data_IF_093174144224
#
_entry.id   IF_093174144224
#
_cell.length_a   1.000
_cell.length_b   1.000
_cell.length_c   1.000
_cell.angle_alpha   90.00
_cell.angle_beta   90.00
_cell.angle_gamma   90.00
#
_symmetry.space_group_name_H-M   'P 1'
#
loop_
_entity.id
_entity.type
_entity.pdbx_description
1 polymer ?
#
# COMPACT_ATOMS: atom_id res chain seq x y z
N UNK A 1 1.58 43.18 40.05
CA UNK A 1 1.12 42.10 39.49
C UNK A 1 2.40 41.22 38.87
N UNK A 2 2.51 39.90 39.67
CA UNK A 2 4.02 39.51 39.68
C UNK A 2 3.65 38.76 38.32
N UNK A 3 4.48 38.18 37.65
CA UNK A 3 4.27 37.26 36.10
C UNK A 3 4.51 36.05 36.95
N UNK A 4 3.22 35.40 36.76
CA UNK A 4 3.25 33.54 37.11
C UNK A 4 4.32 32.82 36.86
N UNK A 5 5.10 32.10 37.89
CA UNK A 5 6.25 30.97 36.92
C UNK A 5 5.74 30.19 36.67
N UNK A 6 5.34 30.09 35.49
CA UNK A 6 4.79 28.29 35.33
C UNK A 6 5.63 27.71 35.89
N UNK A 7 4.76 26.80 36.79
CA UNK A 7 5.53 25.27 37.29
C UNK A 7 5.72 24.62 35.94
N UNK A 8 7.70 24.30 35.39
CA UNK A 8 7.86 23.31 33.94
C UNK A 8 7.75 22.64 34.68
N UNK A 9 6.48 21.42 34.72
CA UNK A 9 6.79 20.24 35.03
C UNK A 9 7.74 19.25 34.94
N UNK A 10 8.12 18.32 35.62
CA UNK A 10 9.39 17.61 35.29
C UNK A 10 9.65 16.77 34.35
N UNK A 11 10.61 16.74 34.18
CA UNK A 11 11.12 16.02 32.55
C UNK A 11 10.99 14.34 32.61
N UNK A 12 9.70 13.83 31.62
CA UNK A 12 9.21 12.26 32.14
C UNK A 12 10.01 11.74 31.99
N UNK A 13 11.73 11.89 31.58
CA UNK A 13 12.92 10.98 31.38
C UNK A 13 13.76 11.67 31.89
N UNK A 14 15.07 11.09 32.45
CA UNK A 14 16.66 11.53 32.89
C UNK A 14 16.91 12.17 31.65
N UNK A 15 17.71 13.45 31.66
CA UNK A 15 18.55 13.64 30.55
C UNK A 15 19.90 12.38 30.11
N UNK A 16 19.70 11.53 30.90
CA UNK A 16 20.72 10.31 30.29
C UNK A 16 19.96 9.57 29.59
N UNK A 17 18.43 9.46 30.12
CA UNK A 17 17.60 8.09 29.21
C UNK A 17 16.88 9.07 28.13
N UNK A 18 16.76 10.30 27.91
CA UNK A 18 16.66 11.03 26.79
C UNK A 18 17.38 11.20 25.65
N UNK A 19 18.75 11.41 26.46
CA UNK A 19 19.97 10.70 24.92
C UNK A 19 20.16 9.43 24.81
N UNK A 20 19.94 8.51 25.45
CA UNK A 20 20.13 6.85 25.21
C UNK A 20 18.91 6.99 23.93
N UNK A 21 17.77 7.02 24.40
CA UNK A 21 16.60 6.82 23.11
C UNK A 21 16.90 7.67 21.86
N UNK A 22 17.62 8.98 22.15
CA UNK A 22 17.73 9.99 20.60
C UNK A 22 18.76 9.47 20.24
N UNK A 23 19.61 8.79 20.82
CA UNK A 23 21.30 8.18 20.40
C UNK A 23 20.82 6.66 19.45
N UNK A 24 19.48 6.03 19.79
CA UNK A 24 18.96 4.74 19.84
C UNK A 24 20.01 3.76 20.49
N UNK A 25 20.57 4.10 21.53
CA UNK A 25 21.43 3.40 22.36
C UNK A 25 20.31 2.01 23.34
N UNK A 26 18.94 3.00 23.65
CA UNK A 26 18.13 2.08 24.12
C UNK A 26 16.74 1.92 23.67
N UNK A 27 16.32 1.02 23.46
CA UNK A 27 14.41 0.49 23.26
C UNK A 27 13.44 1.49 24.80
N UNK A 28 12.56 2.35 24.41
CA UNK A 28 11.79 2.42 25.52
C UNK A 28 11.43 1.28 26.05
N UNK A 29 10.87 0.18 26.00
CA UNK A 29 10.73 -1.13 26.05
C UNK A 29 11.58 -1.67 26.84
N UNK A 30 12.83 -1.26 27.02
CA UNK A 30 14.42 -1.90 27.84
C UNK A 30 14.56 -0.63 28.64
N UNK A 31 13.69 0.18 28.93
CA UNK A 31 14.02 1.32 30.05
C UNK A 31 13.43 0.80 31.54
N UNK A 32 13.91 0.70 32.22
CA UNK A 32 13.51 0.55 33.95
C UNK A 32 12.94 1.40 34.75
N UNK A 33 11.37 1.97 33.67
CA UNK A 33 10.50 3.06 34.02
C UNK A 33 9.02 2.60 33.98
N UNK A 34 8.49 3.02 35.37
CA UNK A 34 6.73 2.82 35.92
C UNK A 34 6.40 2.44 34.44
N UNK A 35 5.37 1.57 34.15
CA UNK A 35 4.01 1.65 32.90
C UNK A 35 3.78 2.87 32.96
N UNK A 36 3.11 3.87 33.84
CA UNK A 36 2.33 5.13 33.64
C UNK A 36 3.56 6.25 32.68
N UNK A 37 4.71 5.73 33.41
CA UNK A 37 5.93 6.97 32.61
C UNK A 37 5.99 5.79 30.79
N UNK A 38 6.54 4.83 31.24
CA UNK A 38 6.09 4.66 29.71
C UNK A 38 4.95 4.81 28.84
N UNK A 39 3.76 4.77 28.70
CA UNK A 39 2.72 5.37 28.46
C UNK A 39 2.87 6.34 28.30
N UNK A 40 2.82 7.46 29.38
CA UNK A 40 2.87 8.93 28.71
C UNK A 40 4.28 9.53 28.09
N UNK A 41 5.07 8.75 27.87
CA UNK A 41 6.39 8.61 27.06
C UNK A 41 5.83 8.34 25.18
N UNK A 42 5.03 7.26 25.20
CA UNK A 42 5.32 7.06 24.20
C UNK A 42 3.64 7.62 23.32
N UNK A 43 3.01 8.15 24.49
CA UNK A 43 1.54 8.89 23.83
C UNK A 43 2.25 10.09 23.09
N UNK A 44 3.32 10.72 23.96
CA UNK A 44 4.28 12.40 23.99
C UNK A 44 4.60 11.78 22.19
N UNK A 45 5.80 10.60 21.98
CA UNK A 45 6.29 10.34 20.74
C UNK A 45 4.81 10.29 19.64
N UNK A 46 4.20 9.69 19.76
CA UNK A 46 2.76 8.91 19.12
C UNK A 46 2.55 10.40 18.54
N UNK A 47 1.92 11.19 19.60
CA UNK A 47 1.34 12.84 19.24
C UNK A 47 2.04 13.41 18.06
N UNK A 48 3.66 13.52 18.74
CA UNK A 48 4.60 14.45 17.55
C UNK A 48 5.20 13.41 16.28
N UNK A 49 4.45 12.45 16.25
CA UNK A 49 5.15 11.89 15.06
C UNK A 49 3.51 12.05 13.95
N UNK A 50 2.44 12.28 14.30
CA UNK A 50 1.34 12.11 14.28
C UNK A 50 1.17 13.29 13.42
N UNK A 51 1.86 14.60 14.02
CA UNK A 51 1.74 15.95 14.12
C UNK A 51 2.69 16.21 12.98
N UNK A 52 3.86 15.67 13.21
CA UNK A 52 5.07 16.10 11.72
C UNK A 52 5.09 15.06 10.38
N UNK A 53 4.04 14.36 10.18
CA UNK A 53 4.18 13.44 9.50
C UNK A 53 2.95 13.57 8.15
N UNK A 54 1.88 14.82 8.31
CA UNK A 54 1.31 15.40 7.45
C UNK A 54 0.33 14.72 6.83
N UNK A 55 0.28 13.32 7.67
CA UNK A 55 -0.97 12.05 7.05
C UNK A 55 -1.68 12.41 6.44
N UNK A 56 -2.80 13.30 6.37
CA UNK A 56 -3.78 13.80 5.39
C UNK A 56 -3.05 14.51 4.22
N UNK A 57 -2.40 15.43 3.82
CA UNK A 57 -1.69 15.86 2.47
C UNK A 57 -0.64 14.72 1.95
N UNK A 58 -0.35 13.99 2.46
CA UNK A 58 0.07 12.34 2.01
C UNK A 58 -0.67 11.85 1.42
N UNK A 59 -2.15 11.12 2.28
CA UNK A 59 -3.17 10.54 1.31
C UNK A 59 -4.03 11.05 0.16
N UNK A 60 -4.04 12.46 0.69
CA UNK A 60 -4.54 13.35 -0.65
C UNK A 60 -3.45 13.49 -2.36
N UNK A 61 -2.03 13.40 -1.85
CA UNK A 61 -1.59 13.14 -2.93
C UNK A 61 -1.40 11.90 -3.18
N UNK A 62 -1.66 10.72 -2.68
CA UNK A 62 -1.47 9.29 -2.58
C UNK A 62 -2.72 9.17 -3.71
N UNK A 63 -4.34 9.35 -3.30
CA UNK A 63 -5.52 8.98 -4.09
C UNK A 63 -5.33 9.87 -5.53
N UNK A 64 -4.63 11.26 -5.49
CA UNK A 64 -4.44 11.75 -6.90
C UNK A 64 -3.81 10.84 -8.07
N UNK A 65 -2.29 10.60 -7.53
CA UNK A 65 -1.25 9.83 -8.24
C UNK A 65 -2.27 8.34 -8.28
N UNK A 66 -2.64 7.56 -7.22
CA UNK A 66 -3.34 6.22 -8.03
C UNK A 66 -4.85 6.58 -8.64
N UNK A 67 -5.39 7.68 -8.71
CA UNK A 67 -6.64 8.11 -9.75
C UNK A 67 -5.48 8.44 -11.11
N UNK A 68 -4.37 9.39 -11.48
CA UNK A 68 -3.83 9.38 -12.31
C UNK A 68 -3.57 8.46 -13.09
N UNK A 69 -2.91 7.23 -12.17
CA UNK A 69 -2.55 6.00 -13.00
C UNK A 69 -3.41 5.16 -13.79
N UNK A 70 -4.88 5.26 -13.13
CA UNK A 70 -6.08 4.74 -14.20
C UNK A 70 -6.44 4.79 -15.45
N UNK A 71 -5.57 6.03 -15.50
CA UNK A 71 -6.13 5.91 -16.91
C UNK A 71 -5.23 4.98 -18.13
N UNK A 72 -3.76 5.20 -17.57
CA UNK A 72 -3.12 4.63 -18.69
C UNK A 72 -2.72 2.98 -17.84
N UNK A 73 -3.47 2.58 -17.15
CA UNK A 73 -3.44 1.25 -16.67
C UNK A 73 -5.13 0.64 -17.30
N UNK A 74 -6.28 1.41 -17.59
CA UNK A 74 -7.23 1.08 -18.45
C UNK A 74 -6.90 0.82 -19.90
N UNK A 75 -5.97 1.97 -20.55
CA UNK A 75 -5.52 2.05 -21.72
C UNK A 75 -4.13 0.08 -22.01
N UNK A 76 -3.74 0.22 -21.19
CA UNK A 76 -2.96 -0.55 -21.27
C UNK A 76 -4.00 -2.75 -20.94
N UNK A 77 -4.44 -2.70 -19.72
CA UNK A 77 -5.28 -3.26 -20.56
C UNK A 77 -6.32 -3.58 -21.66
N UNK A 78 -7.07 -2.81 -21.97
CA UNK A 78 -7.70 -2.81 -22.88
C UNK A 78 -6.49 -2.94 -23.99
N UNK A 79 -6.22 -2.72 -24.25
CA UNK A 79 -5.23 -3.16 -25.77
C UNK A 79 -4.46 -4.49 -24.97
N UNK A 80 -4.42 -4.84 -23.75
CA UNK A 80 -3.46 -6.07 -23.64
C UNK A 80 -4.68 -7.45 -23.61
N UNK A 81 -5.85 -7.39 -24.06
CA UNK A 81 -6.88 -8.16 -23.70
C UNK A 81 -7.12 -8.72 -25.31
N UNK A 82 -6.93 -8.50 -26.74
CA UNK A 82 -7.10 -9.10 -27.36
C UNK A 82 -5.62 -10.50 -27.92
N UNK A 83 -4.59 -9.86 -27.15
CA UNK A 83 -3.20 -11.03 -26.95
C UNK A 83 -3.52 -12.04 -26.09
N UNK A 84 -4.61 -12.17 -25.01
CA UNK A 84 -5.06 -13.26 -24.42
C UNK A 84 -6.43 -14.13 -25.09
N UNK A 85 -7.00 -13.99 -25.98
CA UNK A 85 -8.02 -14.02 -27.34
C UNK A 85 -9.73 -13.58 -26.15
N UNK A 86 -9.70 -12.43 -25.39
CA UNK A 86 -10.22 -12.38 -25.01
C UNK A 86 -11.25 -10.89 -25.63
N UNK A 87 -12.30 -11.10 -26.39
CA UNK A 87 -12.71 -9.94 -26.71
C UNK A 87 -13.79 -9.02 -25.68
N UNK A 88 -13.91 -7.98 -26.21
CA UNK A 88 -14.98 -6.85 -25.26
C UNK A 88 -15.87 -7.35 -24.59
N UNK A 89 -16.36 -8.23 -25.68
CA UNK A 89 -18.38 -9.15 -25.65
C UNK A 89 -17.95 -10.42 -24.23
N UNK A 90 -16.88 -10.57 -24.24
CA UNK A 90 -16.56 -11.68 -23.28
C UNK A 90 -16.26 -10.81 -21.54
N UNK A 91 -15.27 -10.05 -21.90
CA UNK A 91 -14.97 -9.03 -20.60
C UNK A 91 -15.99 -8.44 -19.86
N UNK A 92 -16.71 -7.58 -20.61
CA UNK A 92 -17.82 -6.75 -20.53
C UNK A 92 -18.85 -7.75 -19.26
N UNK A 93 -19.28 -8.55 -20.05
CA UNK A 93 -20.21 -9.68 -19.00
C UNK A 93 -19.55 -9.74 -17.80
N UNK A 94 -18.09 -10.32 -17.26
CA UNK A 94 -17.41 -10.32 -16.55
C UNK A 94 -17.41 -8.94 -15.57
N UNK A 95 -16.84 -8.18 -16.00
CA UNK A 95 -17.12 -6.40 -15.55
C UNK A 95 -18.26 -5.96 -15.03
N UNK A 96 -19.68 -6.06 -15.49
CA UNK A 96 -20.65 -5.78 -14.82
C UNK A 96 -21.29 -6.28 -13.95
N UNK A 97 -20.65 -7.65 -13.29
CA UNK A 97 -21.21 -8.54 -12.30
C UNK A 97 -19.94 -7.73 -11.17
N UNK A 98 -18.77 -7.30 -11.69
CA UNK A 98 -17.66 -6.68 -10.70
C UNK A 98 -17.77 -5.35 -9.73
N UNK A 99 -17.69 -4.21 -11.30
CA UNK A 99 -18.06 -2.96 -10.93
C UNK A 99 -19.49 -2.57 -10.98
N UNK A 100 -19.76 -1.54 -10.15
CA UNK A 100 -20.94 -1.10 -10.16
C UNK A 100 -21.88 -0.86 -11.59
N UNK A 101 -22.92 -0.68 -12.07
CA UNK A 101 -23.37 -0.03 -13.25
C UNK A 101 -23.11 1.41 -13.54
N UNK A 102 -22.71 2.45 -12.81
CA UNK A 102 -22.81 3.41 -12.46
C UNK A 102 -21.47 3.55 -13.26
N UNK A 103 -20.12 2.89 -12.78
CA UNK A 103 -19.22 3.09 -13.03
C UNK A 103 -18.64 2.55 -14.64
N UNK A 104 -19.26 1.26 -14.52
CA UNK A 104 -20.05 0.62 -15.80
C UNK A 104 -19.98 1.26 -16.97
N UNK A 105 -21.45 2.02 -17.08
CA UNK A 105 -21.85 3.05 -18.09
C UNK A 105 -20.43 4.07 -18.30
N UNK A 106 -19.59 4.05 -17.34
CA UNK A 106 -18.56 5.64 -17.87
C UNK A 106 -17.62 5.13 -18.59
N UNK A 107 -17.56 3.61 -17.88
CA UNK A 107 -15.78 2.79 -18.53
C UNK A 107 -16.37 2.09 -20.04
N UNK A 108 -17.21 1.82 -20.44
CA UNK A 108 -18.03 1.07 -21.39
C UNK A 108 -17.54 1.87 -22.62
N UNK A 109 -17.51 2.78 -22.89
CA UNK A 109 -17.70 3.86 -24.15
C UNK A 109 -15.89 3.74 -24.02
N UNK A 110 -15.20 4.43 -23.17
CA UNK A 110 -13.80 4.29 -23.12
C UNK A 110 -13.17 2.74 -23.29
N UNK A 111 -13.58 1.56 -22.56
CA UNK A 111 -12.80 0.64 -23.25
C UNK A 111 -13.55 0.04 -24.63
N UNK A 112 -14.74 0.34 -25.03
CA UNK A 112 -15.23 -0.09 -26.43
C UNK A 112 -14.33 0.58 -27.64
N UNK A 113 -14.12 1.70 -27.42
CA UNK A 113 -13.31 2.80 -28.15
C UNK A 113 -11.67 2.07 -28.58
N UNK A 114 -11.24 2.06 -27.09
CA UNK A 114 -9.89 1.69 -27.45
C UNK A 114 -9.34 0.15 -28.02
N UNK A 115 -10.19 -0.56 -27.57
CA UNK A 115 -10.42 -2.06 -28.10
C UNK A 115 -10.60 -1.84 -29.44
N UNK A 116 -11.42 -1.07 -30.16
CA UNK A 116 -11.71 -1.20 -31.58
C UNK A 116 -10.53 -0.07 -32.25
N UNK A 117 -9.66 0.43 -31.68
CA UNK A 117 -8.11 1.16 -31.81
C UNK A 117 -7.17 0.20 -31.42
N UNK A 118 -7.29 -0.79 -31.37
CA UNK A 118 -6.15 -1.69 -30.93
C UNK A 118 -4.63 -1.61 -31.83
N UNK A 119 -3.44 -1.26 -31.62
CA UNK A 119 -2.48 -1.42 -32.75
C UNK A 119 -1.31 -2.09 -31.68
N UNK A 120 -0.61 -2.84 -32.03
CA UNK A 120 0.68 -3.42 -31.29
C UNK A 120 1.70 -1.99 -30.89
N UNK A 121 1.48 -1.42 -31.37
CA UNK A 121 2.44 -0.03 -31.11
C UNK A 121 1.71 0.60 -29.81
N UNK A 122 0.38 0.87 -29.81
CA UNK A 122 -0.33 1.30 -28.88
C UNK A 122 -0.09 0.35 -27.58
N UNK A 123 0.04 -0.95 -27.62
CA UNK A 123 0.50 -1.21 -26.45
C UNK A 123 1.55 -0.90 -25.49
N UNK A 124 2.76 -1.24 -26.46
CA UNK A 124 3.78 -0.63 -25.39
C UNK A 124 4.50 0.48 -25.03
N UNK A 125 3.62 1.44 -26.07
CA UNK A 125 3.51 2.83 -25.37
C UNK A 125 2.86 2.93 -23.86
N UNK A 126 1.36 2.24 -23.74
CA UNK A 126 0.10 2.29 -23.09
C UNK A 126 1.13 1.53 -21.50
N UNK A 127 1.84 0.62 -22.00
CA UNK A 127 2.79 -0.25 -20.90
C UNK A 127 3.24 0.70 -20.10
N UNK A 128 4.42 1.16 -20.94
CA UNK A 128 5.85 2.14 -20.42
C UNK A 128 4.78 2.95 -19.09
N UNK A 129 3.55 4.20 -20.27
CA UNK A 129 3.03 4.83 -19.78
C UNK A 129 2.04 4.66 -18.46
N UNK A 130 1.75 3.46 -18.35
CA UNK A 130 1.09 2.80 -17.14
C UNK A 130 2.06 2.54 -15.95
N UNK A 131 2.77 1.88 -16.26
CA UNK A 131 4.21 2.02 -15.38
C UNK A 131 4.99 2.68 -14.99
N UNK A 132 5.24 4.18 -15.18
CA UNK A 132 5.12 4.90 -15.57
C UNK A 132 4.22 5.96 -14.21
N UNK A 133 3.13 5.93 -14.91
CA UNK A 133 2.11 6.91 -13.95
C UNK A 133 1.55 5.87 -12.81
N UNK A 134 1.49 4.38 -12.53
CA UNK A 134 1.43 3.83 -11.24
C UNK A 134 2.41 3.78 -10.48
N UNK A 135 3.78 4.17 -10.79
CA UNK A 135 4.79 4.60 -10.58
C UNK A 135 5.27 5.80 -9.49
N UNK A 136 4.59 6.54 -9.89
CA UNK A 136 4.16 7.79 -9.14
C UNK A 136 3.42 7.29 -7.90
N UNK A 137 2.36 6.52 -7.70
CA UNK A 137 1.49 6.01 -6.77
C UNK A 137 2.62 5.86 -5.47
N UNK A 138 3.36 4.57 -5.76
CA UNK A 138 4.42 4.05 -5.21
C UNK A 138 5.63 4.59 -4.61
N UNK A 139 5.81 5.42 -5.61
CA UNK A 139 7.13 6.71 -4.88
C UNK A 139 6.51 7.67 -4.00
N UNK A 140 4.90 8.67 -4.36
CA UNK A 140 4.65 8.91 -3.36
C UNK A 140 4.18 8.04 -1.85
N UNK A 141 4.06 6.80 -2.03
CA UNK A 141 3.65 5.85 -0.72
C UNK A 141 4.78 5.57 -0.11
N UNK A 142 5.93 6.01 -1.15
CA UNK A 142 7.35 5.70 -0.37
C UNK A 142 7.65 7.00 0.03
N UNK A 143 7.46 7.82 -0.69
CA UNK A 143 7.99 9.63 0.79
C UNK A 143 6.80 9.63 1.84
N UNK A 144 5.46 9.38 1.73
CA UNK A 144 4.56 9.09 3.04
C UNK A 144 5.27 8.63 4.06
N UNK A 145 5.69 6.65 3.61
CA UNK A 145 6.03 6.08 4.77
C UNK A 145 7.65 6.49 5.61
N UNK A 146 8.45 7.10 4.31
CA UNK A 146 10.23 7.97 4.58
C UNK A 146 9.51 8.95 5.71
N UNK A 147 8.64 10.13 6.30
CA UNK A 147 8.43 10.77 6.97
C UNK A 147 7.51 10.55 7.53
N UNK A 148 6.96 9.56 7.60
CA UNK A 148 6.14 8.68 8.87
C UNK A 148 6.91 8.20 9.82
N UNK A 149 8.09 7.22 9.20
CA UNK A 149 9.17 6.97 10.26
C UNK A 149 10.58 7.44 10.09
N UNK A 150 10.33 8.87 10.01
CA UNK A 150 11.36 10.47 10.16
C UNK A 150 12.68 10.29 9.59
N UNK A 151 12.80 9.39 8.51
CA UNK A 151 13.99 9.25 7.22
C UNK A 151 13.75 10.08 6.16
N UNK A 152 15.40 10.51 5.96
CA UNK A 152 14.92 11.27 4.37
C UNK A 152 15.37 10.12 3.31
N UNK A 153 15.11 10.70 2.28
CA UNK A 153 15.82 9.82 0.76
C UNK A 153 17.19 9.89 0.68
N UNK A 154 18.07 9.23 0.79
CA UNK A 154 19.27 9.17 0.47
C UNK A 154 19.66 9.03 -0.66
N UNK A 155 18.49 8.44 -1.38
CA UNK A 155 18.93 7.92 -2.97
C UNK A 155 19.05 8.55 -3.74
N UNK A 156 19.66 8.47 -4.89
CA UNK A 156 19.68 9.12 -6.10
C UNK A 156 17.96 9.08 -6.92
N UNK A 157 17.78 10.48 -7.27
CA UNK A 157 16.55 10.53 -7.76
C UNK A 157 16.41 8.91 -9.06
N UNK A 158 17.22 8.92 -10.18
CA UNK A 158 17.14 7.50 -11.09
C UNK A 158 16.88 6.23 -10.30
N UNK A 159 17.94 5.83 -9.20
CA UNK A 159 17.93 5.08 -8.49
C UNK A 159 16.28 4.23 -7.95
N UNK A 160 15.81 5.64 -7.01
CA UNK A 160 14.77 5.90 -6.62
C UNK A 160 13.93 5.52 -7.73
N UNK A 161 13.79 6.35 -8.95
CA UNK A 161 12.38 5.56 -10.05
C UNK A 161 12.36 4.57 -10.13
N UNK A 162 13.56 4.09 -10.38
CA UNK A 162 13.88 2.45 -10.98
C UNK A 162 13.34 1.40 -10.32
N UNK A 163 13.54 1.94 -8.77
CA UNK A 163 13.08 0.78 -7.39
C UNK A 163 11.73 0.94 -7.43
N UNK A 164 11.14 2.53 -7.46
CA UNK A 164 9.36 2.80 -7.77
C UNK A 164 9.23 1.52 -8.54
N UNK A 165 9.65 1.82 -10.08
CA UNK A 165 8.90 1.17 -11.29
C UNK A 165 8.76 -0.30 -11.44
N UNK A 166 9.72 -0.68 -10.65
CA UNK A 166 10.71 -2.83 -10.25
C UNK A 166 9.05 -2.87 -9.12
N UNK A 167 9.03 -2.45 -7.80
CA UNK A 167 7.88 -2.47 -7.03
C UNK A 167 6.51 -2.26 -7.39
N UNK A 168 6.54 -1.43 -8.54
CA UNK A 168 4.97 -1.13 -8.96
C UNK A 168 5.09 -2.64 -9.87
N UNK A 169 5.75 -2.52 -10.50
CA UNK A 169 5.79 -3.66 -11.83
C UNK A 169 5.12 -5.47 -11.02
N UNK A 170 6.11 -5.98 -9.96
CA UNK A 170 6.02 -6.48 -8.94
C UNK A 170 4.93 -6.83 -8.36
N UNK A 171 4.06 -5.59 -8.07
CA UNK A 171 3.09 -5.33 -7.26
C UNK A 171 1.77 -5.43 -8.16
N UNK A 172 1.97 -5.38 -9.61
CA UNK A 172 0.66 -5.40 -10.61
C UNK A 172 0.41 -6.91 -11.22
N UNK A 173 1.92 -7.56 -10.37
CA UNK A 173 2.03 -9.24 -11.18
C UNK A 173 1.33 -9.67 -10.03
N UNK A 174 1.64 -9.60 -8.92
CA UNK A 174 1.19 -10.01 -7.37
C UNK A 174 -0.16 -10.27 -7.53
N UNK A 175 -0.94 -8.47 -7.52
CA UNK A 175 -2.30 -7.93 -7.79
C UNK A 175 -3.34 -8.63 -8.55
N UNK A 176 -2.76 -9.16 -9.48
CA UNK A 176 -3.30 -9.07 -11.16
C UNK A 176 -3.62 -10.53 -11.04
N UNK A 177 -2.61 -11.56 -10.45
CA UNK A 177 -2.59 -13.21 -9.89
C UNK A 177 -3.38 -13.00 -9.03
N UNK A 178 -3.37 -12.36 -7.89
CA UNK A 178 -4.77 -12.89 -6.71
C UNK A 178 -6.04 -12.41 -7.69
N UNK A 179 -6.22 -11.59 -8.64
CA UNK A 179 -7.51 -10.93 -9.10
C UNK A 179 -7.67 -12.04 -9.89
N UNK A 180 -6.99 -13.03 -10.66
CA UNK A 180 -6.93 -13.53 -11.96
C UNK A 180 -7.68 -14.71 -10.87
N UNK A 181 -6.63 -15.41 -9.54
CA UNK A 181 -7.24 -16.95 -9.05
C UNK A 181 -8.95 -16.63 -8.40
N UNK A 182 -8.64 -15.27 -7.96
CA UNK A 182 -9.98 -15.00 -7.05
C UNK A 182 -11.63 -14.76 -8.42
N UNK A 183 -11.12 -14.06 -9.54
CA UNK A 183 -12.18 -13.78 -10.55
C UNK A 183 -12.75 -15.34 -11.06
N UNK A 184 -11.42 -16.46 -11.68
CA UNK A 184 -11.55 -17.16 -12.85
C UNK A 184 -11.14 -18.59 -11.88
N UNK A 185 -11.14 -18.49 -10.81
CA UNK A 185 -10.47 -19.83 -9.83
C UNK A 185 -11.91 -20.64 -9.88
N UNK A 186 -13.17 -20.29 -9.63
CA UNK A 186 -14.27 -21.14 -9.95
C UNK A 186 -14.17 -21.86 -11.07
N UNK A 187 -14.43 -21.24 -12.30
CA UNK A 187 -14.34 -21.57 -13.34
C UNK A 187 -13.39 -22.76 -13.89
N UNK A 188 -12.04 -22.61 -13.64
CA UNK A 188 -10.97 -23.22 -13.74
C UNK A 188 -10.96 -24.78 -12.88
N UNK A 189 -11.72 -24.99 -11.53
CA UNK A 189 -11.93 -25.64 -11.32
C UNK A 189 -13.24 -26.84 -11.60
N UNK A 190 -13.89 -25.97 -12.24
CA UNK A 190 -15.32 -26.33 -12.97
C UNK A 190 -14.69 -27.17 -14.13
N UNK A 191 -13.58 -26.40 -14.70
CA UNK A 191 -13.17 -26.98 -16.18
C UNK A 191 -12.29 -28.27 -15.84
N UNK A 192 -11.37 -28.23 -14.63
CA UNK A 192 -10.06 -28.67 -14.02
C UNK A 192 -11.04 -30.47 -13.73
N UNK A 193 -11.86 -30.18 -12.49
CA UNK A 193 -12.57 -31.52 -11.76
C UNK A 193 -12.93 -32.50 -12.51
N UNK A 194 -13.69 -32.74 -14.03
CA UNK A 194 -13.95 -33.61 -14.59
C UNK A 194 -12.61 -34.04 -15.77
N UNK A 195 -11.86 -33.06 -15.88
CA UNK A 195 -10.30 -34.20 -16.72
C UNK A 195 -9.68 -34.85 -15.55
N UNK A 196 -9.54 -34.36 -14.38
CA UNK A 196 -8.61 -35.31 -13.44
C UNK A 196 -9.86 -35.90 -12.67
N UNK A 197 -10.93 -36.24 -12.88
CA UNK A 197 -11.67 -37.07 -12.20
C UNK A 197 -11.87 -36.48 -10.53
N UNK A 198 -11.67 -35.32 -10.54
CA UNK A 198 -11.77 -35.14 -8.70
C UNK A 198 -13.18 -35.11 -8.28
N UNK A 199 -12.96 -35.17 -6.99
CA UNK A 199 -14.33 -34.73 -6.53
C UNK A 199 -15.50 -33.02 -6.35
N UNK A 200 -16.30 -32.99 -6.29
CA UNK A 200 -17.03 -31.60 -5.89
C UNK A 200 -16.59 -30.76 -4.93
N UNK A 201 -16.44 -31.70 -3.88
CA UNK A 201 -15.87 -31.32 -2.57
C UNK A 201 -14.70 -30.23 -2.75
N UNK A 202 -13.90 -30.30 -3.69
CA UNK A 202 -12.94 -29.11 -4.04
C UNK A 202 -13.64 -27.60 -4.61
N UNK A 203 -14.72 -27.82 -5.08
CA UNK A 203 -15.53 -26.33 -5.39
C UNK A 203 -15.92 -25.57 -3.60
N UNK A 204 -16.80 -26.93 -2.98
CA UNK A 204 -16.93 -25.97 -1.73
C UNK A 204 -15.43 -25.73 -1.23
N UNK A 205 -14.38 -26.49 -1.00
CA UNK A 205 -13.37 -25.68 -0.19
C UNK A 205 -12.85 -24.52 -1.42
N UNK A 206 -13.11 -24.36 -2.32
CA UNK A 206 -12.41 -23.17 -3.27
C UNK A 206 -13.43 -22.12 -2.41
N UNK A 207 -14.57 -22.42 -2.44
CA UNK A 207 -15.71 -21.12 -2.01
C UNK A 207 -15.15 -20.73 -0.82
N UNK A 208 -15.30 -22.04 0.17
CA UNK A 208 -15.14 -21.36 1.78
C UNK A 208 -14.33 -21.04 1.62
N UNK A 209 -12.48 -21.54 1.28
CA UNK A 209 -11.02 -20.62 1.12
C UNK A 209 -10.93 -19.12 0.56
N UNK A 210 -11.70 -19.26 -0.16
CA UNK A 210 -11.53 -17.67 -1.28
C UNK A 210 -11.32 -16.60 -0.13
N UNK A 211 -11.99 -16.44 0.51
CA UNK A 211 -12.21 -15.12 1.48
C UNK A 211 -11.38 -15.30 3.13
N UNK A 212 -10.42 -16.23 3.09
CA UNK A 212 -9.54 -16.39 3.87
C UNK A 212 -8.21 -16.34 3.25
N UNK A 213 -7.90 -16.50 1.69
CA UNK A 213 -6.86 -16.96 1.21
C UNK A 213 -6.72 -15.27 0.63
N UNK A 214 -7.86 -14.77 0.28
CA UNK A 214 -7.82 -13.31 -0.36
C UNK A 214 -6.93 -12.32 0.84
N UNK A 215 -7.72 -12.32 2.14
CA UNK A 215 -7.47 -11.84 3.34
C UNK A 215 -6.00 -11.73 3.43
N UNK A 216 -5.53 -13.53 3.83
CA UNK A 216 -4.29 -13.54 3.48
C UNK A 216 -3.51 -13.08 2.46
N UNK A 217 -3.41 -13.57 1.98
CA UNK A 217 -2.59 -12.80 0.30
C UNK A 217 -2.65 -10.89 0.50
N UNK A 218 -4.00 -10.02 0.90
CA UNK A 218 -3.39 -8.95 1.24
C UNK A 218 -2.72 -8.45 2.08
N UNK A 219 -3.23 -9.08 2.97
CA UNK A 219 -2.19 -8.77 4.29
C UNK A 219 -0.56 -8.51 3.95
N UNK A 220 -0.24 -10.35 3.50
CA UNK A 220 0.95 -10.13 2.69
C UNK A 220 1.57 -9.36 2.12
N UNK A 221 0.70 -8.95 1.24
CA UNK A 221 0.95 -7.46 0.24
C UNK A 221 1.28 -6.52 0.98
N UNK A 222 0.38 -5.84 1.89
CA UNK A 222 0.50 -4.79 2.65
C UNK A 222 1.62 -4.85 3.56
N UNK A 223 1.94 -6.02 4.04
CA UNK A 223 2.96 -6.42 5.19
C UNK A 223 4.63 -6.13 4.48
N UNK A 224 4.54 -7.16 3.01
CA UNK A 224 5.57 -6.65 2.42
C UNK A 224 5.83 -4.94 1.62
N UNK A 225 4.83 -4.32 1.41
CA UNK A 225 4.87 -2.50 1.01
C UNK A 225 5.04 -2.03 2.49
N UNK A 226 4.94 -2.33 3.94
CA UNK A 226 5.35 -1.53 5.04
C UNK A 226 6.78 -2.05 5.28
N UNK A 227 6.95 -3.16 4.84
CA UNK A 227 8.44 -3.44 5.35
C UNK A 227 9.81 -3.26 4.25
N UNK A 228 9.36 -3.27 3.30
CA UNK A 228 10.62 -3.00 2.00
C UNK A 228 10.34 -1.54 1.47
N UNK A 229 9.08 -0.59 1.27
CA UNK A 229 9.00 0.26 1.07
C UNK A 229 9.89 1.45 1.68
N UNK A 230 9.74 1.87 3.08
CA UNK A 230 10.33 2.66 3.85
C UNK A 230 11.77 2.42 4.05
N UNK A 231 12.72 3.78 3.75
CA UNK A 231 13.77 3.81 3.55
C UNK A 231 14.58 3.54 5.17
N UNK A 232 13.84 2.64 6.17
CA UNK A 232 14.37 2.86 7.26
C UNK A 232 14.78 1.22 7.92
N UNK A 233 15.87 0.82 8.57
CA UNK A 233 15.96 -0.77 9.74
C UNK A 233 15.10 -0.85 10.31
N UNK A 234 13.98 -1.68 9.95
CA UNK A 234 13.35 -2.40 11.15
C UNK A 234 13.20 -3.61 10.86
N UNK A 235 12.54 -4.04 11.77
CA UNK A 235 12.34 -5.91 12.08
C UNK A 235 10.85 -5.97 11.07
N UNK A 236 10.95 -7.34 11.03
CA UNK A 236 9.68 -8.35 10.13
C UNK A 236 8.34 -7.88 11.02
N UNK A 237 8.79 -8.17 12.51
CA UNK A 237 7.52 -8.18 13.30
C UNK A 237 6.89 -7.04 13.45
N UNK A 238 7.62 -5.55 13.78
CA UNK A 238 6.91 -4.69 14.18
C UNK A 238 6.17 -4.12 12.84
N UNK A 239 6.07 -4.35 11.90
CA UNK A 239 5.14 -4.31 10.70
C UNK A 239 3.92 -5.02 10.82
N UNK A 240 3.41 -5.88 11.66
CA UNK A 240 2.16 -6.75 11.85
C UNK A 240 1.18 -5.73 12.37
N UNK A 241 1.08 -5.09 13.29
CA UNK A 241 0.18 -4.37 14.02
C UNK A 241 -0.75 -3.40 13.30
N UNK A 242 0.81 -2.52 12.57
CA UNK A 242 -0.20 -1.62 11.43
C UNK A 242 -0.29 -2.21 10.00
N UNK A 243 0.60 -3.80 9.80
CA UNK A 243 -0.71 -4.25 8.42
C UNK A 243 -2.42 -4.63 9.16
N UNK A 244 -2.23 -5.45 10.52
CA UNK A 244 -3.51 -5.99 10.30
C UNK A 244 -4.35 -4.65 10.84
N UNK A 245 -4.02 -3.49 11.58
CA UNK A 245 -5.05 -2.47 11.35
C UNK A 245 -5.37 -1.87 9.79
N UNK A 246 -4.84 -2.01 8.68
CA UNK A 246 -4.58 -1.53 7.51
C UNK A 246 -5.79 -2.27 6.56
N UNK A 247 -5.33 -3.79 7.00
CA UNK A 247 -6.48 -4.74 6.62
C UNK A 247 -7.68 -4.63 7.21
N UNK A 248 -7.83 -4.35 7.91
CA UNK A 248 -9.04 -4.47 8.78
C UNK A 248 -10.16 -3.28 8.72
N UNK A 249 -9.18 -1.95 8.74
CA UNK A 249 -9.05 -0.64 8.32
C UNK A 249 -10.02 -0.90 7.05
N UNK A 250 -9.61 -1.34 5.83
CA UNK A 250 -9.64 -1.76 4.86
C UNK A 250 -10.92 -2.24 4.64
N UNK A 251 -11.37 -3.45 5.40
CA UNK A 251 -12.37 -4.00 5.16
C UNK A 251 -13.60 -3.25 5.69
N UNK A 252 -13.30 -2.18 6.80
CA UNK A 252 -14.42 -1.34 7.26
C UNK A 252 -14.63 -0.43 6.44
N UNK A 253 -14.16 0.06 6.22
CA UNK A 253 -14.18 1.14 4.91
C UNK A 253 -14.83 0.71 3.61
N UNK A 254 -14.88 -0.41 3.32
CA UNK A 254 -15.36 -1.19 2.22
C UNK A 254 -16.96 -1.11 2.37
N UNK A 255 -17.33 -2.07 3.54
CA UNK A 255 -18.92 -2.02 4.46
C UNK A 255 -18.99 -0.73 4.29
N UNK A 256 -18.64 0.31 4.96
CA UNK A 256 -19.29 1.57 5.41
C UNK A 256 -19.15 2.75 3.84
N UNK A 257 -18.08 2.34 2.49
CA UNK A 257 -18.28 2.98 1.05
C UNK A 257 -19.71 2.16 0.82
N UNK A 258 -20.17 0.86 0.80
CA UNK A 258 -20.94 0.56 0.35
C UNK A 258 -22.63 0.51 0.87
N UNK A 259 -22.39 1.05 2.18
CA UNK A 259 -23.82 1.30 2.60
C UNK A 259 -23.66 2.81 2.10
N UNK A 260 -23.00 3.91 2.70
CA UNK A 260 -22.84 5.13 1.61
C UNK A 260 -23.74 5.26 0.52
N UNK A 261 -23.00 4.33 -0.49
CA UNK A 261 -23.34 4.21 -1.78
C UNK A 261 -24.91 3.80 -1.80
N UNK A 262 -25.32 2.78 -1.43
CA UNK A 262 -26.77 2.50 -1.06
C UNK A 262 -27.72 3.62 -0.84
N UNK A 263 -27.44 4.70 -0.26
CA UNK A 263 -28.18 5.37 0.82
C UNK A 263 -28.21 6.90 -0.04
N UNK A 264 -26.94 7.00 -0.66
CA UNK A 264 -26.93 8.29 -1.45
C UNK A 264 -26.02 8.40 -3.08
N UNK A 265 -25.61 7.11 -3.32
CA UNK A 265 -25.53 6.64 -4.79
C UNK A 265 -26.38 7.62 -5.98
N UNK A 266 -27.74 7.76 -5.26
CA UNK A 266 -28.98 7.90 -6.66
C UNK A 266 -28.66 9.06 -6.64
N UNK A 267 -28.49 9.80 -5.06
CA UNK A 267 -27.78 11.69 -5.48
C UNK A 267 -26.92 12.09 -6.03
N UNK A 268 -25.98 11.05 -6.14
CA UNK A 268 -24.23 11.56 -6.81
C UNK A 268 -24.93 10.97 -8.49
N UNK A 269 -25.81 10.31 -8.84
CA UNK A 269 -26.40 10.46 -10.23
C UNK A 269 -26.87 11.18 -10.86
N UNK A 270 -27.28 12.65 -9.83
CA UNK A 270 -28.16 13.54 -10.67
C UNK A 270 -26.70 14.48 -11.02
N UNK A 271 -25.90 14.18 -10.39
CA UNK A 271 -24.54 14.93 -10.66
C UNK A 271 -23.25 14.17 -12.23
N UNK A 272 -23.90 13.15 -12.45
CA UNK A 272 -23.45 12.36 -13.67
C UNK A 272 -21.68 11.80 -12.68
N UNK A 273 -21.35 12.22 -14.55
CA UNK A 273 -19.70 11.73 -14.06
C UNK A 273 -19.39 12.15 -12.95
N UNK A 274 -19.28 13.59 -12.62
CA UNK A 274 -18.61 14.67 -11.75
C UNK A 274 -18.69 13.68 -10.68
N UNK A 275 -20.13 13.30 -10.02
CA UNK A 275 -20.50 12.55 -8.78
C UNK A 275 -19.52 11.19 -8.80
N UNK A 276 -19.11 10.51 -9.73
CA UNK A 276 -18.36 9.37 -9.64
C UNK A 276 -16.94 9.57 -9.50
N UNK A 277 -16.47 10.51 -10.14
CA UNK A 277 -15.03 10.88 -9.86
C UNK A 277 -15.33 11.70 -8.42
N UNK A 278 -15.87 12.09 -7.91
CA UNK A 278 -15.90 12.50 -6.48
C UNK A 278 -16.29 11.26 -5.54
N UNK A 279 -16.42 10.36 -6.05
CA UNK A 279 -16.80 8.85 -4.94
C UNK A 279 -15.64 8.16 -4.95
N UNK A 280 -14.85 8.45 -6.41
CA UNK A 280 -13.80 7.64 -6.15
C UNK A 280 -12.68 8.17 -5.69
N UNK A 281 -12.36 9.64 -5.92
CA UNK A 281 -11.45 10.30 -4.99
C UNK A 281 -11.49 10.20 -3.40
N UNK A 282 -12.44 10.33 -2.98
CA UNK A 282 -12.99 10.00 -1.38
C UNK A 282 -12.66 8.55 -1.45
N UNK A 283 -12.96 7.63 -2.07
CA UNK A 283 -12.38 5.78 -1.71
C UNK A 283 -11.32 5.86 -1.78
N UNK A 284 -10.65 6.25 -3.13
CA UNK A 284 -9.25 6.34 -3.08
C UNK A 284 -7.97 7.09 -1.22
N UNK A 285 -8.78 7.92 -1.16
CA UNK A 285 -7.83 8.82 0.03
C UNK A 285 -8.46 8.49 0.88
N UNK A 286 -10.06 7.98 1.37
CA UNK A 286 -9.95 7.00 3.03
C UNK A 286 -8.87 5.63 2.83
N UNK A 287 -9.03 4.90 1.99
CA UNK A 287 -7.74 4.11 1.62
C UNK A 287 -6.39 4.71 1.84
N UNK A 288 -6.15 5.33 1.48
CA UNK A 288 -4.62 5.96 1.64
C UNK A 288 -4.34 6.17 3.19
N UNK A 289 -5.14 7.23 3.43
CA UNK A 289 -5.59 7.24 5.09
C UNK A 289 -5.51 6.39 5.64
N UNK A 290 -6.07 5.13 5.76
CA UNK A 290 -6.00 4.18 6.68
C UNK A 290 -4.41 3.47 6.46
N UNK A 291 -4.36 3.18 5.10
CA UNK A 291 -2.89 2.32 5.20
C UNK A 291 -1.72 3.48 5.69
N UNK A 292 -1.52 4.63 5.49
CA UNK A 292 -0.82 6.08 6.18
C UNK A 292 -0.62 5.66 7.79
N UNK A 293 -2.26 5.32 8.30
CA UNK A 293 -2.14 5.38 9.78
C UNK A 293 -1.73 3.85 10.25
N UNK A 294 -1.85 2.93 9.75
CA UNK A 294 -1.13 1.25 9.65
C UNK A 294 0.32 1.57 9.94
N UNK A 295 0.81 2.55 8.88
CA UNK A 295 2.27 2.89 9.07
C UNK A 295 2.58 3.39 10.27
N UNK A 296 1.92 4.45 10.68
CA UNK A 296 2.34 5.27 12.01
C UNK A 296 2.04 3.87 13.17
N UNK A 297 1.60 3.35 13.19
CA UNK A 297 1.58 2.32 14.11
C UNK A 297 2.39 1.08 14.37
N UNK A 298 2.95 0.71 12.90
CA UNK A 298 4.22 0.41 12.81
C UNK A 298 5.22 1.28 12.99
N UNK A 299 5.32 2.37 13.01
CA UNK A 299 6.70 3.05 13.08
C UNK A 299 6.94 3.43 14.71
N UNK A 300 5.42 3.62 15.43
CA UNK A 300 6.03 3.64 16.81
C UNK A 300 5.99 2.41 17.71
N UNK A 301 5.41 1.22 17.36
CA UNK A 301 5.99 -0.11 17.46
C UNK A 301 7.32 -0.10 17.12
N UNK A 302 8.09 0.05 16.26
CA UNK A 302 9.16 0.32 15.87
C UNK A 302 9.84 0.74 17.00
N UNK A 303 9.77 1.93 17.33
CA UNK A 303 10.11 2.95 18.12
C UNK A 303 10.45 2.93 19.47
N UNK A 304 9.39 1.69 20.02
CA UNK A 304 9.15 1.64 21.17
C UNK A 304 10.06 0.12 21.38
N UNK A 305 10.01 -0.71 19.98
CA UNK A 305 11.09 -1.97 20.40
C UNK A 305 12.28 -1.57 20.65
N UNK A 306 12.61 -0.96 19.31
CA UNK A 306 13.75 -0.75 18.44
C UNK A 306 14.89 0.74 19.10
N UNK A 307 14.28 1.03 19.74
CA UNK A 307 14.35 2.96 19.56
C UNK A 307 14.52 3.67 18.45
N UNK A 308 15.37 4.82 18.65
CA UNK A 308 15.10 5.39 17.76
C UNK A 308 15.73 4.95 15.63
N UNK A 309 14.75 5.46 14.78
CA UNK A 309 14.98 4.70 13.88
C UNK A 309 15.87 5.41 13.22
N UNK A 310 16.62 4.80 12.54
CA UNK A 310 17.66 5.59 11.38
C UNK A 310 17.17 5.03 10.10
N UNK A 311 17.97 5.60 9.36
CA UNK A 311 17.68 5.83 7.69
C UNK A 311 18.58 4.76 7.06
N UNK A 312 18.02 3.76 5.72
CA UNK A 312 19.12 3.15 5.59
C UNK A 312 18.93 3.61 3.87
N UNK A 313 19.85 3.13 3.30
CA UNK A 313 19.52 3.10 1.88
C UNK A 313 18.43 2.78 1.30
N UNK A 314 17.90 2.08 1.49
CA UNK A 314 16.50 0.93 1.86
C UNK A 314 17.21 -0.73 1.00
N UNK A 315 15.96 -1.45 1.90
CA UNK A 315 16.60 -3.10 1.52
C UNK A 315 16.88 -3.33 0.09
N UNK A 316 16.39 -3.59 -0.50
CA UNK A 316 16.31 -3.58 -1.82
C UNK A 316 18.13 -3.32 -2.33
N UNK A 317 18.70 -1.63 -1.86
CA UNK A 317 19.80 -1.08 -2.17
C UNK A 317 20.89 -2.02 -1.05
N UNK A 318 20.17 -2.47 -0.43
CA UNK A 318 21.41 -3.12 0.69
C UNK A 318 21.35 -4.77 0.00
N UNK A 319 20.80 -5.69 -0.52
CA UNK A 319 20.38 -6.51 -0.86
C UNK A 319 21.25 -6.64 -2.04
N UNK A 320 21.03 -5.85 -3.07
CA UNK A 320 22.08 -5.94 -4.44
C UNK A 320 23.19 -5.51 -4.24
N UNK A 321 23.70 -5.10 -3.14
CA UNK A 321 24.97 -4.37 -2.89
C UNK A 321 25.62 -5.68 -2.38
N UNK A 322 24.80 -6.38 -1.20
CA UNK A 322 25.28 -7.29 -0.75
C UNK A 322 25.55 -8.88 -1.95
N UNK A 323 24.97 -8.66 -2.92
CA UNK A 323 24.91 -9.59 -3.73
C UNK A 323 26.25 -9.34 -4.85
N UNK A 324 26.23 -8.18 -4.81
CA UNK A 324 27.42 -7.54 -6.02
C UNK A 324 29.02 -7.26 -5.44
N UNK A 325 28.86 -7.43 -3.83
CA UNK A 325 30.23 -7.32 -3.36
C UNK A 325 30.83 -9.20 -4.17
N UNK A 326 31.99 -8.35 -4.85
CA UNK A 326 33.12 -9.53 -5.33
C UNK A 326 33.82 -10.42 -4.13
N UNK A 327 34.24 -11.42 -4.44
CA UNK A 327 35.23 -11.84 -3.37
C UNK A 327 36.42 -10.79 -2.35
N UNK A 328 36.85 -10.01 -3.17
CA UNK A 328 37.84 -8.93 -3.27
C UNK A 328 37.82 -8.07 -2.10
N UNK A 329 36.57 -7.74 -2.23
CA UNK A 329 36.04 -6.26 -1.06
C UNK A 329 36.23 -6.90 0.52
N UNK A 330 36.07 -8.11 0.50
CA UNK A 330 35.96 -8.71 1.71
C UNK A 330 36.88 -9.06 2.61
N UNK A 331 38.19 -9.01 1.69
CA UNK A 331 39.52 -9.34 2.28
C UNK A 331 39.83 -8.25 2.74
N UNK A 332 39.58 -6.93 1.61
CA UNK A 332 40.07 -5.46 2.26
C UNK A 332 39.86 -4.89 3.85
N UNK A 333 38.31 -5.29 3.51
CA UNK A 333 37.62 -4.67 5.28
C UNK A 333 38.39 -5.68 5.98
N UNK A 334 38.25 -6.81 6.34
CA UNK A 334 39.16 -7.74 7.57
C UNK A 334 40.31 -7.61 7.41
N UNK A 335 41.42 -7.01 6.83
CA UNK A 335 42.17 -6.73 7.43
C UNK A 335 42.43 -5.17 7.38
#
# INVERSE_FOLDING_TARGET
MAPQQQQKKPPLLSAEQEVAIQSGRAALADLALPRRTKMRVFVKLAINRITESNIGQSAAALAYYTLLSLFPLILFVANALPYFGLTYKGLAAYLTQAIPSNVMNWLDPVIANLLDSSSGGLLGIGAVATLWAASLGVNGLKMGFNQIYGVESSQNFIIQRLLSMLMTFTLIIVMGAILIVFAFGRQFLEWLIPLLRLNDDWLRTFNTLRWPVTITALFVIIMFLNYFLPNVKIRMWTVLPGTAFTVAGWLLIAQAFSLYMKYFGTRYLSYGTIGTFIAIMLWLNFSALVLLWGAVINALTAEYFIGRLHGSKGKVHDFVKRRVRTPHEEKEAKS
#
